data_IF_130594822498
#
_entry.id   IF_130594822498
#
_cell.length_a   1.000
_cell.length_b   1.000
_cell.length_c   1.000
_cell.angle_alpha   90.00
_cell.angle_beta   90.00
_cell.angle_gamma   90.00
#
_symmetry.space_group_name_H-M   'P 1'
#
loop_
_entity.id
_entity.type
_entity.pdbx_description
1 polymer ?
#
# COMPACT_ATOMS: atom_id res chain seq x y z
N UNK A 1 -18.23 25.17 -11.99
CA UNK A 1 -19.07 23.90 -10.73
C UNK A 1 -18.82 23.17 -11.95
N UNK A 2 -18.04 21.88 -11.86
CA UNK A 2 -18.07 20.74 -12.10
C UNK A 2 -17.03 20.08 -11.30
N UNK A 3 -17.39 19.51 -10.12
CA UNK A 3 -16.59 18.31 -10.04
C UNK A 3 -16.43 17.68 -10.25
N UNK A 4 -15.57 16.70 -10.87
CA UNK A 4 -15.61 15.37 -11.51
C UNK A 4 -15.77 14.50 -10.28
N UNK A 5 -15.82 13.99 -10.11
CA UNK A 5 -16.02 12.77 -8.77
C UNK A 5 -15.24 11.65 -9.60
N UNK A 6 -14.08 11.52 -9.44
CA UNK A 6 -12.98 10.39 -9.93
C UNK A 6 -13.44 9.06 -8.89
N UNK A 7 -14.33 8.36 -9.69
CA UNK A 7 -14.06 6.94 -9.16
C UNK A 7 -13.17 5.86 -9.77
N UNK A 8 -12.99 4.96 -9.07
CA UNK A 8 -11.72 4.40 -9.04
C UNK A 8 -11.70 3.84 -10.60
N UNK A 9 -12.89 4.18 -11.63
CA UNK A 9 -12.83 3.79 -12.97
C UNK A 9 -11.96 4.45 -13.82
N UNK A 10 -12.41 5.55 -13.62
CA UNK A 10 -11.49 6.55 -14.67
C UNK A 10 -10.62 6.70 -15.11
N UNK A 11 -9.36 5.80 -14.96
CA UNK A 11 -8.09 5.35 -16.00
C UNK A 11 -8.64 4.68 -17.08
N UNK A 12 -9.39 5.07 -17.83
CA UNK A 12 -9.45 4.00 -19.12
C UNK A 12 -9.31 5.05 -20.00
N UNK A 13 -8.06 4.44 -20.95
CA UNK A 13 -7.45 5.07 -21.55
C UNK A 13 -8.38 4.81 -22.86
N UNK A 14 -8.70 6.45 -24.19
CA UNK A 14 -9.32 6.55 -25.10
C UNK A 14 -8.63 5.26 -26.28
N UNK A 15 -9.04 4.19 -26.22
CA UNK A 15 -8.71 3.03 -27.16
C UNK A 15 -10.18 2.77 -27.76
N UNK A 16 -9.97 2.84 -29.05
CA UNK A 16 -11.33 2.21 -30.03
C UNK A 16 -11.54 1.16 -30.27
N UNK A 17 -12.69 0.62 -31.08
CA UNK A 17 -13.67 -0.64 -30.41
C UNK A 17 -12.83 -1.32 -31.19
N UNK A 18 -12.10 -2.52 -30.58
CA UNK A 18 -12.87 -3.87 -30.33
C UNK A 18 -12.63 -4.82 -29.27
N UNK A 19 -13.69 -5.83 -28.86
CA UNK A 19 -13.77 -6.95 -28.46
C UNK A 19 -12.55 -7.40 -26.56
N UNK A 20 -13.23 -7.90 -26.28
CA UNK A 20 -13.12 -8.71 -25.03
C UNK A 20 -13.07 -8.56 -23.42
N UNK A 21 -13.59 -9.07 -22.51
CA UNK A 21 -13.69 -8.58 -21.25
C UNK A 21 -12.33 -8.99 -20.41
N UNK A 22 -11.63 -8.43 -20.67
CA UNK A 22 -10.63 -8.94 -19.17
C UNK A 22 -9.93 -7.45 -18.27
N UNK A 23 -10.13 -7.86 -17.29
CA UNK A 23 -10.61 -6.59 -16.01
C UNK A 23 -8.92 -7.36 -15.26
N UNK A 24 -8.60 -5.91 -15.25
CA UNK A 24 -6.87 -6.48 -14.62
C UNK A 24 -5.89 -5.75 -15.44
N UNK A 25 -5.10 -4.43 -15.01
CA UNK A 25 -4.34 -3.75 -15.68
C UNK A 25 -3.01 -4.61 -15.93
N UNK A 26 -2.96 -5.74 -16.59
CA UNK A 26 -1.79 -6.19 -17.27
C UNK A 26 -1.20 -5.44 -18.43
N UNK A 27 -0.03 -4.70 -18.24
CA UNK A 27 0.39 -4.71 -19.35
C UNK A 27 0.53 -5.62 -20.75
N UNK A 28 -0.01 -5.99 -21.81
CA UNK A 28 -0.76 -6.30 -22.82
C UNK A 28 0.25 -6.88 -23.71
N UNK A 29 1.77 -6.88 -22.61
CA UNK A 29 2.87 -7.11 -23.73
C UNK A 29 4.25 -7.32 -22.56
N UNK A 30 4.89 -8.76 -22.17
CA UNK A 30 5.82 -8.43 -21.53
C UNK A 30 6.82 -8.27 -22.54
N UNK A 31 7.59 -6.62 -22.92
CA UNK A 31 8.27 -6.43 -23.78
C UNK A 31 9.52 -6.65 -23.09
N UNK A 32 10.03 -7.20 -23.94
CA UNK A 32 11.54 -7.94 -23.65
C UNK A 32 12.47 -6.55 -23.28
N UNK A 33 12.16 -5.45 -23.35
CA UNK A 33 13.61 -3.99 -23.34
C UNK A 33 12.80 -3.89 -21.98
N UNK A 34 12.05 -3.96 -21.04
CA UNK A 34 12.22 -3.63 -19.46
C UNK A 34 13.54 -3.92 -18.83
N UNK A 35 14.11 -5.08 -19.19
CA UNK A 35 15.06 -5.66 -18.62
C UNK A 35 16.29 -4.71 -19.29
N UNK A 36 16.45 -4.06 -20.58
CA UNK A 36 17.44 -2.98 -21.01
C UNK A 36 17.44 -1.69 -20.03
N UNK A 37 16.59 -1.52 -19.23
CA UNK A 37 16.59 -0.67 -18.13
C UNK A 37 17.24 -1.00 -16.75
N UNK A 38 18.35 0.38 -16.76
CA UNK A 38 19.60 -0.41 -15.80
C UNK A 38 19.58 1.23 -14.57
N UNK A 39 19.94 0.67 -13.36
CA UNK A 39 20.29 1.94 -12.67
C UNK A 39 20.99 3.41 -13.69
N UNK A 40 22.15 2.78 -14.17
CA UNK A 40 22.37 4.21 -15.16
C UNK A 40 21.75 4.89 -16.36
N UNK A 41 20.66 4.25 -16.49
CA UNK A 41 19.64 5.05 -17.48
C UNK A 41 18.88 5.84 -16.41
N UNK A 42 18.30 5.43 -15.16
CA UNK A 42 17.81 5.83 -14.38
C UNK A 42 17.93 6.81 -14.03
N UNK A 43 19.25 7.10 -13.61
CA UNK A 43 20.49 7.45 -12.91
C UNK A 43 20.59 8.94 -13.84
N UNK A 44 20.70 8.85 -15.12
CA UNK A 44 20.63 9.80 -16.12
C UNK A 44 19.69 10.78 -16.01
N UNK A 45 19.02 9.80 -16.42
CA UNK A 45 17.24 10.72 -16.64
C UNK A 45 17.07 11.56 -15.39
N UNK A 46 17.14 11.12 -14.07
CA UNK A 46 16.86 11.59 -12.75
C UNK A 46 18.13 13.20 -12.75
N UNK A 47 19.28 12.81 -13.33
CA UNK A 47 20.60 14.16 -13.37
C UNK A 47 19.89 15.53 -14.00
N UNK A 48 19.40 14.53 -15.30
CA UNK A 48 19.13 15.45 -16.46
C UNK A 48 17.65 16.44 -16.08
N UNK A 49 16.86 15.97 -15.34
CA UNK A 49 15.57 16.25 -14.28
C UNK A 49 16.23 17.10 -14.07
N UNK A 50 16.44 16.81 -12.65
CA UNK A 50 17.42 18.39 -11.85
C UNK A 50 18.29 19.00 -12.30
N UNK A 51 18.95 18.96 -13.74
CA UNK A 51 19.88 20.22 -14.21
C UNK A 51 19.28 20.51 -15.21
N UNK A 52 18.16 20.08 -16.07
CA UNK A 52 17.38 20.94 -17.03
C UNK A 52 16.08 21.21 -16.88
N UNK A 53 15.41 20.14 -16.39
CA UNK A 53 14.06 21.06 -16.14
C UNK A 53 13.26 21.90 -15.20
N UNK A 54 12.58 22.99 -15.72
CA UNK A 54 12.45 24.06 -15.08
C UNK A 54 10.44 23.89 -14.99
N UNK A 55 10.04 23.14 -15.38
CA UNK A 55 8.39 23.02 -15.80
C UNK A 55 8.30 21.58 -15.00
N UNK A 56 7.48 20.35 -15.82
CA UNK A 56 7.01 19.07 -15.47
C UNK A 56 8.05 18.16 -15.97
N UNK A 57 8.37 17.27 -14.95
CA UNK A 57 9.29 16.43 -15.47
C UNK A 57 7.91 14.94 -14.85
N UNK A 58 8.70 13.81 -15.69
CA UNK A 58 7.35 12.86 -15.50
C UNK A 58 8.22 11.31 -15.99
N UNK A 59 8.82 10.44 -14.96
CA UNK A 59 9.36 9.18 -15.44
C UNK A 59 8.30 8.27 -14.79
N UNK A 60 8.10 7.17 -15.85
CA UNK A 60 7.53 6.00 -15.42
C UNK A 60 8.29 4.59 -15.66
N UNK A 61 8.96 3.96 -15.08
CA UNK A 61 9.75 2.94 -14.92
C UNK A 61 8.84 1.51 -14.88
N UNK A 62 8.49 0.77 -15.82
CA UNK A 62 7.82 -0.43 -14.88
C UNK A 62 8.63 -1.54 -13.95
N UNK A 63 8.00 -2.02 -13.62
CA UNK A 63 8.48 -3.44 -12.59
C UNK A 63 9.35 -4.16 -13.52
N UNK A 64 10.56 -4.83 -13.34
CA UNK A 64 11.44 -5.42 -14.05
C UNK A 64 11.36 -6.95 -14.00
N UNK A 65 11.06 -7.67 -14.83
CA UNK A 65 10.57 -8.93 -14.37
C UNK A 65 11.84 -9.91 -13.78
N UNK A 66 11.57 -10.12 -13.03
CA UNK A 66 12.54 -11.14 -12.64
C UNK A 66 13.83 -12.22 -13.64
N UNK A 67 14.66 -12.44 -13.16
CA UNK A 67 15.51 -13.06 -14.07
C UNK A 67 15.77 -14.40 -13.97
N UNK A 68 15.12 -15.06 -15.01
CA UNK A 68 15.53 -16.25 -15.23
C UNK A 68 16.36 -16.97 -15.15
N UNK A 69 17.80 -17.76 -14.26
CA UNK A 69 19.18 -17.82 -14.72
C UNK A 69 19.22 -19.23 -15.26
N UNK A 70 19.39 -19.10 -16.33
CA UNK A 70 19.26 -20.76 -16.88
C UNK A 70 20.87 -21.38 -16.37
N UNK A 71 20.68 -22.48 -15.79
CA UNK A 71 22.24 -22.94 -15.59
C UNK A 71 22.45 -23.78 -17.06
N UNK A 72 24.06 -23.13 -17.34
CA UNK A 72 24.95 -23.69 -18.42
C UNK A 72 24.60 -24.43 -18.82
N UNK A 73 24.58 -25.06 -19.61
CA UNK A 73 24.66 -26.38 -20.76
C UNK A 73 25.70 -27.18 -20.37
N UNK A 74 25.23 -28.28 -19.18
CA UNK A 74 26.91 -29.16 -19.27
C UNK A 74 26.86 -29.42 -20.89
N UNK A 75 27.80 -29.59 -21.35
CA UNK A 75 28.32 -30.31 -22.65
C UNK A 75 29.02 -31.37 -21.78
N UNK A 76 28.05 -32.36 -21.73
CA UNK A 76 28.64 -33.75 -21.43
C UNK A 76 28.54 -34.91 -22.78
N UNK A 77 30.00 -34.47 -23.03
CA UNK A 77 30.61 -35.42 -23.68
C UNK A 77 30.83 -36.77 -22.62
N UNK A 78 30.19 -37.68 -22.99
CA UNK A 78 30.25 -39.14 -22.32
C UNK A 78 29.15 -40.19 -22.51
N UNK A 79 29.37 -40.96 -23.30
CA UNK A 79 29.14 -42.20 -23.45
C UNK A 79 27.70 -42.98 -23.22
N UNK A 80 27.63 -43.83 -24.44
CA UNK A 80 26.50 -44.74 -24.60
C UNK A 80 26.91 -45.87 -22.89
N UNK A 81 25.37 -46.09 -22.60
CA UNK A 81 25.13 -47.32 -21.82
C UNK A 81 23.86 -48.12 -21.66
N UNK A 82 23.62 -48.96 -21.89
CA UNK A 82 22.40 -49.83 -21.93
C UNK A 82 20.85 -49.66 -21.57
N UNK A 83 19.94 -49.92 -21.87
CA UNK A 83 18.87 -50.22 -21.17
C UNK A 83 18.65 -51.04 -20.40
N UNK A 84 18.31 -50.93 -19.20
CA UNK A 84 17.44 -52.31 -18.60
C UNK A 84 16.57 -52.94 -18.48
N UNK A 85 15.77 -54.31 -19.05
CA UNK A 85 14.37 -54.63 -18.88
C UNK A 85 13.54 -54.47 -17.78
N UNK A 86 12.00 -54.56 -17.96
CA UNK A 86 11.12 -54.55 -16.93
C UNK A 86 10.90 -55.63 -15.63
N UNK A 87 10.69 -54.76 -14.34
CA UNK A 87 10.60 -55.58 -13.03
C UNK A 87 10.44 -54.54 -11.99
N UNK A 88 9.22 -54.72 -11.54
CA UNK A 88 8.79 -54.33 -10.58
C UNK A 88 8.58 -52.86 -10.09
N UNK A 89 7.26 -52.64 -9.91
CA UNK A 89 6.68 -51.44 -8.75
C UNK A 89 6.47 -51.29 -7.49
N UNK A 90 7.71 -51.24 -7.06
CA UNK A 90 7.81 -50.49 -5.53
C UNK A 90 8.98 -49.32 -5.72
N UNK A 91 8.21 -47.97 -5.21
CA UNK A 91 9.37 -46.86 -5.32
C UNK A 91 8.42 -45.55 -5.53
N UNK A 92 7.39 -45.44 -4.89
CA UNK A 92 6.59 -43.93 -5.18
C UNK A 92 7.09 -43.10 -3.70
N UNK A 93 8.17 -43.04 -3.35
CA UNK A 93 8.59 -41.95 -1.91
C UNK A 93 9.92 -41.94 -2.43
N UNK A 94 10.55 -42.04 -3.47
CA UNK A 94 11.88 -41.01 -3.74
C UNK A 94 11.28 -39.52 -4.86
N UNK A 95 10.16 -39.72 -5.43
CA UNK A 95 9.98 -38.73 -6.27
C UNK A 95 9.34 -37.21 -5.41
N UNK A 96 9.32 -37.14 -4.69
CA UNK A 96 8.69 -35.91 -3.43
C UNK A 96 10.09 -35.21 -2.95
N UNK A 97 11.02 -36.22 -2.56
CA UNK A 97 12.48 -34.76 -2.09
C UNK A 97 12.50 -33.86 -3.17
N UNK A 98 12.49 -34.49 -4.40
CA UNK A 98 13.58 -33.45 -5.53
C UNK A 98 12.57 -32.35 -6.00
N UNK A 99 11.07 -32.40 -6.04
CA UNK A 99 10.43 -31.53 -6.22
C UNK A 99 10.01 -29.95 -5.40
N UNK A 100 11.50 -30.30 -4.10
CA UNK A 100 11.22 -28.75 -2.81
C UNK A 100 13.03 -28.40 -2.92
N UNK A 101 13.50 -28.46 -4.12
CA UNK A 101 14.89 -27.68 -4.44
C UNK A 101 15.28 -26.49 -6.00
N UNK A 102 13.72 -26.35 -6.48
CA UNK A 102 13.90 -25.41 -7.58
C UNK A 102 13.14 -23.91 -7.28
N UNK A 103 13.01 -23.39 -5.58
CA UNK A 103 13.19 -22.17 -5.72
C UNK A 103 14.40 -21.83 -6.10
N UNK A 104 14.49 -21.78 -7.64
CA UNK A 104 15.60 -20.70 -8.01
C UNK A 104 15.48 -19.15 -7.14
N UNK A 105 16.72 -19.21 -6.87
CA UNK A 105 17.06 -17.85 -6.26
C UNK A 105 17.00 -17.02 -7.48
N UNK A 106 15.71 -16.36 -7.70
CA UNK A 106 15.52 -15.42 -9.32
C UNK A 106 15.78 -13.94 -8.78
N UNK A 107 17.09 -13.48 -8.98
CA UNK A 107 17.77 -12.07 -8.67
C UNK A 107 16.82 -11.15 -9.14
N UNK A 108 16.06 -10.40 -8.27
CA UNK A 108 15.03 -9.46 -8.30
C UNK A 108 15.88 -8.32 -8.80
N UNK A 109 16.21 -7.96 -10.40
CA UNK A 109 17.02 -6.54 -10.72
C UNK A 109 16.89 -5.83 -10.34
N UNK A 110 17.46 -5.25 -8.99
CA UNK A 110 17.13 -3.87 -8.08
C UNK A 110 17.16 -2.99 -8.74
N UNK A 111 16.72 -1.72 -9.66
CA UNK A 111 16.51 -0.33 -9.30
C UNK A 111 17.45 0.38 -8.61
N UNK A 112 18.26 1.32 -8.79
CA UNK A 112 18.99 2.41 -7.65
C UNK A 112 18.65 3.75 -8.52
N UNK A 113 17.90 4.58 -7.52
CA UNK A 113 17.95 5.50 -7.96
C UNK A 113 18.00 6.55 -6.78
N UNK A 114 18.86 8.40 -7.18
CA UNK A 114 18.55 8.78 -6.34
C UNK A 114 17.47 10.26 -6.98
N UNK A 115 16.79 10.78 -5.41
CA UNK A 115 15.55 11.32 -5.52
C UNK A 115 16.14 13.18 -6.71
N UNK A 116 15.90 13.38 -7.69
CA UNK A 116 16.05 14.18 -8.36
C UNK A 116 15.96 16.01 -7.14
N UNK A 117 17.09 16.79 -7.23
CA UNK A 117 16.97 18.33 -6.36
C UNK A 117 16.77 19.00 -7.56
N UNK A 118 15.86 19.84 -7.54
CA UNK A 118 15.75 20.85 -8.26
C UNK A 118 14.80 22.23 -8.15
N UNK A 119 15.48 23.39 -7.62
CA UNK A 119 14.44 24.64 -7.22
C UNK A 119 13.87 24.71 -8.47
N UNK A 120 14.19 24.68 -9.02
CA UNK A 120 12.83 25.38 -10.64
C UNK A 120 11.88 24.56 -10.95
N UNK A 121 11.98 23.01 -10.81
CA UNK A 121 11.17 22.46 -10.90
C UNK A 121 9.67 22.52 -10.41
N UNK A 122 9.00 22.54 -11.14
CA UNK A 122 7.41 22.75 -11.00
C UNK A 122 6.54 21.22 -10.68
N UNK A 123 7.29 20.72 -11.64
CA UNK A 123 5.97 18.97 -10.96
C UNK A 123 6.72 18.28 -10.99
N UNK A 124 6.84 16.97 -10.40
CA UNK A 124 7.66 15.87 -10.55
C UNK A 124 7.23 14.93 -10.34
N UNK A 125 6.80 13.92 -10.92
CA UNK A 125 6.00 13.29 -11.24
C UNK A 125 7.00 11.62 -11.37
N UNK A 126 7.12 10.63 -10.19
CA UNK A 126 7.83 9.24 -10.31
C UNK A 126 7.45 8.24 -10.30
N UNK A 127 7.17 6.98 -11.05
CA UNK A 127 7.05 5.81 -10.78
C UNK A 127 8.09 4.85 -10.91
N UNK A 128 8.98 4.38 -10.11
CA UNK A 128 9.75 3.66 -10.57
C UNK A 128 10.48 1.73 -9.96
N UNK A 129 8.80 1.64 -10.44
CA UNK A 129 9.09 0.15 -10.36
C UNK A 129 9.64 -0.79 -8.99
N UNK A 130 9.70 -0.35 -8.46
CA UNK A 130 10.16 -1.01 -6.99
C UNK A 130 11.81 -0.48 -6.70
N UNK A 131 12.34 0.52 -7.44
CA UNK A 131 13.85 0.89 -7.12
C UNK A 131 13.74 1.05 -5.87
N UNK A 132 15.41 1.00 -5.16
CA UNK A 132 15.40 1.46 -4.03
C UNK A 132 16.11 3.03 -4.48
N UNK A 133 15.33 4.07 -3.75
CA UNK A 133 15.29 5.43 -3.97
C UNK A 133 15.74 5.95 -2.54
N UNK A 134 16.72 6.22 -2.85
CA UNK A 134 17.68 7.32 -2.01
C UNK A 134 16.95 9.11 -1.91
N UNK A 135 16.58 9.09 -0.56
CA UNK A 135 16.26 10.64 -0.55
C UNK A 135 17.51 11.77 -0.29
N UNK A 136 17.71 12.57 -0.83
CA UNK A 136 18.84 13.20 -0.75
C UNK A 136 18.74 14.46 0.59
N UNK A 137 19.31 14.68 1.20
CA UNK A 137 19.49 16.06 2.08
C UNK A 137 19.28 17.36 1.54
N UNK A 138 18.00 17.28 1.47
CA UNK A 138 17.55 18.80 1.05
C UNK A 138 17.88 20.15 2.24
N UNK A 139 18.47 21.18 1.58
CA UNK A 139 18.61 22.45 1.92
C UNK A 139 17.44 23.07 2.01
N UNK A 140 17.16 24.45 2.17
CA UNK A 140 16.04 24.88 2.41
C UNK A 140 16.00 25.60 0.86
N UNK A 141 14.47 25.57 0.45
CA UNK A 141 14.24 26.07 -0.99
C UNK A 141 14.91 24.97 -2.04
N UNK A 142 15.10 23.86 -1.93
CA UNK A 142 15.86 22.38 -2.63
C UNK A 142 14.98 22.64 -3.54
N UNK A 143 13.51 22.80 -3.15
CA UNK A 143 12.14 22.61 -3.98
C UNK A 143 11.10 23.36 -4.12
N UNK A 144 12.12 25.15 -4.27
CA UNK A 144 11.26 26.43 -4.15
C UNK A 144 9.92 26.33 -5.02
N UNK A 145 9.99 25.44 -6.57
CA UNK A 145 9.20 26.12 -7.54
C UNK A 145 8.60 25.00 -7.66
N UNK A 146 8.19 23.36 -6.86
CA UNK A 146 7.79 22.47 -6.76
C UNK A 146 6.17 22.49 -6.07
N UNK A 147 5.41 22.56 -7.31
CA UNK A 147 3.44 22.55 -6.85
C UNK A 147 2.96 21.66 -6.31
N UNK A 148 3.46 20.39 -7.50
CA UNK A 148 2.72 19.26 -7.60
C UNK A 148 3.31 17.90 -7.37
N UNK A 149 3.91 16.86 -6.57
CA UNK A 149 4.80 15.86 -6.13
C UNK A 149 3.95 14.77 -6.02
N UNK A 150 4.17 13.74 -7.10
CA UNK A 150 3.69 12.28 -7.26
C UNK A 150 4.76 11.21 -6.80
N UNK A 151 5.05 10.87 -6.13
CA UNK A 151 6.13 9.48 -5.54
C UNK A 151 5.38 8.21 -5.59
N UNK A 152 5.64 7.09 -6.37
CA UNK A 152 4.98 5.56 -6.89
C UNK A 152 5.78 4.61 -6.77
N UNK A 153 5.81 3.30 -6.05
CA UNK A 153 6.05 2.13 -6.52
C UNK A 153 7.98 2.27 -6.54
N UNK A 154 7.91 2.45 -4.72
CA UNK A 154 9.53 2.85 -4.45
C UNK A 154 10.03 2.10 -3.51
N UNK A 155 11.40 1.78 -2.83
CA UNK A 155 11.78 0.89 -1.89
C UNK A 155 12.87 2.13 -1.74
N UNK A 156 12.24 2.84 0.01
CA UNK A 156 13.40 3.58 0.69
C UNK A 156 14.20 2.69 1.37
N UNK A 157 15.78 2.92 1.70
CA UNK A 157 16.09 2.48 2.81
C UNK A 157 15.77 3.02 4.19
N UNK A 158 15.32 1.92 4.92
CA UNK A 158 14.05 2.24 5.99
C UNK A 158 15.60 2.47 7.43
N UNK A 159 16.69 1.77 7.15
CA UNK A 159 17.99 2.24 8.02
C UNK A 159 18.51 3.46 7.90
N UNK A 160 18.48 3.94 6.58
CA UNK A 160 19.39 5.46 6.21
C UNK A 160 18.81 6.35 6.51
N UNK A 161 17.73 6.44 6.93
CA UNK A 161 16.97 7.88 7.32
C UNK A 161 15.92 8.28 6.46
N UNK A 162 15.59 7.66 5.08
CA UNK A 162 14.81 8.25 3.85
C UNK A 162 13.61 8.87 4.31
N UNK A 163 13.08 8.26 5.01
CA UNK A 163 11.86 8.21 5.67
C UNK A 163 11.39 10.05 6.23
N UNK A 164 12.20 10.24 6.90
CA UNK A 164 12.01 11.55 7.76
C UNK A 164 12.91 12.13 6.72
N UNK A 165 13.50 12.03 5.94
CA UNK A 165 14.35 12.88 4.68
C UNK A 165 13.03 13.38 3.42
N UNK A 166 12.47 12.58 3.50
CA UNK A 166 11.07 12.61 2.37
C UNK A 166 9.98 13.18 2.84
N UNK A 167 9.90 12.92 4.17
CA UNK A 167 8.90 14.11 4.98
C UNK A 167 9.37 15.73 4.68
N UNK A 168 10.66 15.86 5.38
CA UNK A 168 11.67 17.20 5.64
C UNK A 168 11.51 17.47 3.73
N UNK A 169 11.91 16.95 2.84
CA UNK A 169 11.95 17.80 1.61
C UNK A 169 10.36 18.62 0.81
N UNK A 170 9.26 17.94 1.75
CA UNK A 170 8.03 18.14 1.13
C UNK A 170 7.38 19.03 2.23
N UNK A 171 8.80 19.01 3.17
CA UNK A 171 7.90 20.38 4.35
C UNK A 171 8.25 22.15 3.86
N UNK A 172 7.62 23.01 4.41
CA UNK A 172 7.02 24.44 4.16
C UNK A 172 8.98 24.56 4.03
N UNK A 173 9.81 24.66 4.80
CA UNK A 173 11.62 24.84 4.43
C UNK A 173 11.75 24.89 3.01
N UNK A 174 11.42 23.63 2.59
CA UNK A 174 11.82 23.18 0.91
C UNK A 174 11.01 23.05 -0.05
N UNK A 175 9.80 23.03 0.40
CA UNK A 175 8.74 22.82 -1.10
C UNK A 175 7.50 24.08 -0.22
N UNK A 176 7.81 25.44 -0.25
CA UNK A 176 7.02 26.21 0.02
C UNK A 176 5.66 26.68 -0.98
N UNK A 177 5.67 26.57 -1.61
CA UNK A 177 4.86 26.09 -2.83
C UNK A 177 4.21 25.45 -3.08
N UNK A 178 4.27 24.03 -2.30
CA UNK A 178 3.24 22.66 -2.57
C UNK A 178 2.01 22.86 -2.27
N UNK A 179 1.27 22.51 -3.28
CA UNK A 179 -0.14 22.23 -3.59
C UNK A 179 -0.48 20.99 -3.12
N UNK A 180 0.06 19.87 -4.03
CA UNK A 180 -0.52 18.47 -4.16
C UNK A 180 1.13 17.58 -4.50
N UNK A 181 0.71 16.67 -2.88
CA UNK A 181 1.14 15.42 -2.64
C UNK A 181 0.50 13.63 -2.89
N UNK A 182 1.22 13.56 -3.93
CA UNK A 182 0.86 11.95 -3.98
C UNK A 182 1.68 11.19 -3.36
N UNK A 183 1.47 10.44 -2.71
CA UNK A 183 2.58 8.83 -2.26
C UNK A 183 2.11 7.87 -2.58
N UNK A 184 2.42 6.91 -2.98
CA UNK A 184 1.93 5.48 -3.50
C UNK A 184 2.91 4.43 -3.38
N UNK A 185 2.53 3.33 -2.76
CA UNK A 185 2.83 1.97 -2.73
C UNK A 185 4.94 1.85 -2.33
N UNK A 186 5.03 3.00 -1.50
CA UNK A 186 6.16 3.07 -0.95
C UNK A 186 6.52 1.96 0.14
N UNK A 187 7.55 1.26 0.00
CA UNK A 187 7.62 0.60 1.40
C UNK A 187 9.50 1.14 1.89
N UNK A 188 9.85 0.74 2.67
CA UNK A 188 10.67 0.82 3.80
C UNK A 188 9.94 3.02 3.91
N UNK A 189 8.65 3.27 3.91
CA UNK A 189 8.01 4.41 4.47
C UNK A 189 7.42 4.12 6.06
N UNK A 190 8.47 4.03 6.91
CA UNK A 190 8.22 3.33 8.33
C UNK A 190 7.52 5.31 8.93
N UNK A 191 7.97 6.45 8.81
CA UNK A 191 7.91 7.46 9.46
C UNK A 191 7.34 8.50 8.55
N UNK A 192 6.20 8.79 8.40
CA UNK A 192 6.02 10.48 7.52
C UNK A 192 5.88 11.71 8.68
N UNK A 193 6.18 12.72 8.45
CA UNK A 193 6.65 13.45 9.11
C UNK A 193 6.37 14.96 7.95
N UNK A 194 5.37 15.55 8.06
CA UNK A 194 4.89 16.87 7.37
C UNK A 194 5.32 17.92 7.72
N UNK A 195 5.55 19.37 7.56
CA UNK A 195 5.06 20.42 8.07
C UNK A 195 5.54 21.23 6.94
N UNK A 196 3.80 20.96 6.23
CA UNK A 196 3.06 21.73 5.35
C UNK A 196 3.23 22.93 5.51
N UNK A 197 3.31 23.89 3.34
CA UNK A 197 3.27 25.40 3.85
C UNK A 197 1.80 25.06 3.61
N UNK A 198 0.93 26.45 4.47
CA UNK A 198 -0.16 26.86 3.64
C UNK A 198 -1.15 26.35 2.23
N UNK A 199 -0.14 26.63 1.14
CA UNK A 199 -0.03 26.39 0.16
C UNK A 199 -0.61 24.66 -0.56
N UNK A 200 -0.02 23.92 0.36
CA UNK A 200 -0.60 22.53 0.60
C UNK A 200 -2.25 22.13 0.54
N UNK A 201 -2.93 21.73 -0.74
CA UNK A 201 -4.71 21.57 -0.44
C UNK A 201 -4.66 20.34 -0.64
N UNK A 202 -4.02 19.56 -1.46
CA UNK A 202 -4.06 17.86 -1.55
C UNK A 202 -2.97 17.39 -0.91
N UNK A 203 -3.22 15.93 -0.08
CA UNK A 203 -2.60 15.09 0.07
C UNK A 203 -3.28 13.70 0.17
N UNK A 204 -2.54 13.03 -0.95
CA UNK A 204 -2.83 11.73 -1.13
C UNK A 204 -2.09 10.33 -0.75
N UNK A 205 -2.22 9.49 0.73
CA UNK A 205 -1.01 8.52 1.05
C UNK A 205 -2.18 6.87 -0.13
N UNK A 206 -1.50 6.45 -0.57
CA UNK A 206 -2.21 5.13 -0.86
C UNK A 206 -1.09 4.08 -0.91
N UNK A 207 -1.65 2.73 -0.58
CA UNK A 207 -0.72 1.52 -0.50
C UNK A 207 0.54 1.26 0.74
N UNK A 208 0.52 2.23 1.68
CA UNK A 208 1.52 2.70 2.09
C UNK A 208 1.59 1.82 3.60
N UNK A 209 1.92 0.40 3.38
CA UNK A 209 1.69 -0.77 4.48
C UNK A 209 2.57 -0.77 5.41
N UNK A 210 3.72 0.14 5.69
CA UNK A 210 4.40 -0.01 6.52
C UNK A 210 4.50 1.41 7.43
N UNK A 211 3.81 2.05 6.93
CA UNK A 211 3.44 3.58 7.84
C UNK A 211 2.70 2.78 9.43
N UNK A 212 4.17 2.83 9.93
CA UNK A 212 3.55 3.41 11.42
C UNK A 212 3.06 4.73 12.07
N UNK A 213 3.69 5.77 11.81
CA UNK A 213 3.79 6.84 12.26
C UNK A 213 3.31 8.60 11.06
N UNK A 214 2.04 8.54 11.08
CA UNK A 214 1.84 9.57 9.86
C UNK A 214 1.85 10.77 11.34
N UNK A 215 2.20 12.45 11.09
CA UNK A 215 2.39 13.63 11.81
C UNK A 215 2.42 14.49 10.71
N UNK A 216 1.39 15.04 10.54
CA UNK A 216 1.05 15.95 8.94
C UNK A 216 0.68 17.42 9.99
N UNK A 217 1.41 18.51 9.73
CA UNK A 217 0.81 19.91 10.11
C UNK A 217 0.60 20.86 8.77
N UNK A 218 -0.64 20.70 8.32
CA UNK A 218 -1.15 21.47 7.28
C UNK A 218 -2.16 22.07 7.37
N UNK A 219 -2.03 23.35 7.42
CA UNK A 219 -3.05 24.42 8.15
C UNK A 219 -3.73 25.00 6.57
N UNK A 220 -3.65 24.57 5.40
CA UNK A 220 -4.16 25.30 4.13
C UNK A 220 -4.56 23.78 3.50
N UNK A 221 -4.90 22.42 4.24
CA UNK A 221 -5.04 21.05 3.69
C UNK A 221 -6.60 21.21 3.10
N UNK A 222 -7.08 20.52 2.46
CA UNK A 222 -8.78 20.78 1.68
C UNK A 222 -9.19 19.60 1.83
N UNK A 223 -8.40 18.36 1.39
CA UNK A 223 -8.09 17.37 0.39
C UNK A 223 -7.26 16.26 1.03
N UNK A 224 -7.65 15.71 1.97
CA UNK A 224 -6.67 14.37 2.22
C UNK A 224 -7.30 13.14 1.98
N UNK A 225 -6.54 11.96 1.76
CA UNK A 225 -6.78 10.51 1.36
C UNK A 225 -5.79 9.75 1.75
N UNK A 226 -6.41 8.65 2.61
CA UNK A 226 -5.38 7.55 3.02
C UNK A 226 -6.18 6.49 2.71
N UNK A 227 -5.59 6.38 1.53
CA UNK A 227 -6.64 4.56 0.66
C UNK A 227 -5.84 3.57 1.00
N UNK A 228 -6.59 2.31 0.51
CA UNK A 228 -5.75 1.12 1.12
C UNK A 228 -3.96 1.57 1.99
N UNK A 229 -4.35 1.76 3.12
CA UNK A 229 -3.42 2.33 3.64
C UNK A 229 -3.20 1.41 5.25
N UNK A 230 -1.64 1.74 5.43
CA UNK A 230 -1.45 1.04 6.96
C UNK A 230 -2.06 0.19 7.83
N UNK A 231 -2.91 -0.98 7.82
CA UNK A 231 -3.15 -1.41 8.91
C UNK A 231 -2.59 -1.25 10.38
N UNK A 232 -1.37 -0.98 10.03
CA UNK A 232 -0.48 -0.43 11.32
C UNK A 232 0.06 0.50 11.96
N UNK A 233 -0.69 1.90 11.11
CA UNK A 233 -0.82 3.23 12.15
C UNK A 233 -0.99 3.32 13.85
N UNK A 234 0.44 3.16 13.87
CA UNK A 234 0.43 3.19 15.53
C UNK A 234 0.14 4.58 16.19
N UNK A 235 0.51 5.43 15.03
CA UNK A 235 -0.13 6.76 15.96
C UNK A 235 -0.09 7.91 14.67
N UNK A 236 -1.50 8.85 14.56
CA UNK A 236 -1.77 9.22 13.72
C UNK A 236 -2.10 10.93 14.35
N UNK A 237 -1.20 11.93 13.95
CA UNK A 237 -1.56 13.44 14.41
C UNK A 237 -1.67 13.87 13.16
N UNK A 238 -2.74 14.91 12.75
CA UNK A 238 -2.99 15.42 11.64
C UNK A 238 -3.71 16.71 12.26
N UNK A 239 -3.21 18.03 11.74
CA UNK A 239 -3.47 19.38 12.15
C UNK A 239 -3.89 20.00 10.96
N UNK A 240 -4.94 19.55 10.57
CA UNK A 240 -5.37 20.00 9.16
C UNK A 240 -7.04 20.57 9.56
N UNK A 241 -7.08 22.18 9.92
CA UNK A 241 -8.41 22.70 10.20
C UNK A 241 -9.42 22.99 9.10
N UNK A 242 -8.70 23.11 7.53
CA UNK A 242 -9.39 23.71 6.68
C UNK A 242 -9.95 22.45 5.97
N UNK A 243 -9.66 21.26 6.22
CA UNK A 243 -10.51 19.85 5.75
C UNK A 243 -11.59 19.73 5.52
N UNK A 244 -11.51 19.52 3.98
CA UNK A 244 -12.98 19.58 3.35
C UNK A 244 -13.74 18.48 2.52
N UNK A 245 -12.44 17.31 2.38
CA UNK A 245 -12.67 16.20 2.14
C UNK A 245 -11.91 14.84 2.28
N UNK A 246 -12.05 13.67 3.44
CA UNK A 246 -11.25 12.91 4.04
C UNK A 246 -11.78 11.75 2.65
N UNK A 247 -10.96 10.92 1.98
CA UNK A 247 -10.54 9.62 1.71
C UNK A 247 -10.11 8.95 3.07
N UNK A 248 -10.94 7.61 3.52
CA UNK A 248 -10.42 6.83 4.84
C UNK A 248 -10.40 5.38 4.79
N UNK A 249 -9.57 4.85 4.53
CA UNK A 249 -9.56 3.23 4.13
C UNK A 249 -9.14 2.89 5.78
N UNK A 250 -8.63 2.96 6.33
CA UNK A 250 -7.88 2.61 7.57
C UNK A 250 -6.90 3.21 8.30
N UNK A 251 -7.24 4.13 9.35
CA UNK A 251 -6.46 5.19 10.60
C UNK A 251 -6.26 4.53 11.99
N UNK A 252 -5.54 3.15 11.86
CA UNK A 252 -5.78 2.77 12.97
C UNK A 252 -6.45 2.86 14.30
N UNK A 253 -5.95 2.57 15.47
CA UNK A 253 -7.62 3.21 16.78
C UNK A 253 -7.78 4.54 16.68
N UNK A 254 -8.46 4.75 17.49
CA UNK A 254 -9.39 5.91 17.52
C UNK A 254 -8.38 6.66 18.68
N UNK A 255 -7.89 5.75 19.99
CA UNK A 255 -6.96 6.53 20.45
C UNK A 255 -5.42 6.97 20.54
N UNK A 256 -4.85 7.19 19.37
CA UNK A 256 -3.81 6.95 18.51
C UNK A 256 -4.30 8.35 17.39
N UNK A 257 -5.35 8.45 17.34
CA UNK A 257 -5.72 9.43 16.65
C UNK A 257 -6.00 10.83 17.02
N UNK A 258 -5.25 11.74 16.90
CA UNK A 258 -4.95 13.34 16.93
C UNK A 258 -5.34 13.90 15.76
N UNK A 259 -7.02 14.56 15.29
CA UNK A 259 -7.54 15.50 14.29
C UNK A 259 -8.48 16.49 14.92
N UNK A 260 -7.72 17.85 13.96
CA UNK A 260 -8.47 19.52 14.51
C UNK A 260 -9.66 19.73 13.39
N UNK A 261 -9.67 18.98 11.92
CA UNK A 261 -10.36 19.36 10.89
C UNK A 261 -11.79 18.65 11.19
N UNK A 262 -12.54 18.18 12.44
CA UNK A 262 -13.26 17.51 12.42
C UNK A 262 -14.55 18.60 11.97
N UNK A 263 -14.49 19.76 12.47
CA UNK A 263 -16.03 20.73 12.12
C UNK A 263 -15.66 21.12 10.32
N UNK A 264 -14.53 21.20 9.92
CA UNK A 264 -14.59 21.39 8.94
C UNK A 264 -15.05 20.82 7.68
N UNK A 265 -15.03 19.26 7.93
CA UNK A 265 -14.99 18.40 7.07
C UNK A 265 -16.81 18.26 6.77
N UNK A 266 -16.81 17.98 5.72
CA UNK A 266 -18.18 18.18 4.48
C UNK A 266 -18.48 16.68 3.43
N UNK A 267 -17.40 16.18 3.21
CA UNK A 267 -17.20 14.57 2.70
C UNK A 267 -16.60 13.78 3.13
N UNK A 268 -16.61 12.37 3.20
CA UNK A 268 -16.23 11.77 3.85
C UNK A 268 -16.05 10.44 2.45
N UNK A 269 -14.99 9.94 1.73
CA UNK A 269 -15.09 9.11 0.93
C UNK A 269 -14.40 7.85 1.40
N UNK A 270 -14.69 6.23 1.40
CA UNK A 270 -14.27 5.04 1.23
C UNK A 270 -13.99 5.02 2.53
N UNK A 271 -14.87 5.39 3.53
CA UNK A 271 -14.68 4.66 5.03
C UNK A 271 -14.62 3.59 5.14
N UNK A 272 -13.58 2.94 5.77
CA UNK A 272 -13.40 1.38 5.58
C UNK A 272 -13.87 1.53 6.97
N UNK A 273 -14.86 0.24 7.23
CA UNK A 273 -15.69 -0.27 8.05
C UNK A 273 -15.16 -2.07 8.06
N UNK A 274 -14.71 -2.79 8.86
CA UNK A 274 -14.80 -4.26 8.91
C UNK A 274 -15.74 -4.53 9.60
N UNK A 275 -16.52 -5.81 8.84
CA UNK A 275 -18.10 -6.55 9.33
C UNK A 275 -17.37 -7.36 10.82
N UNK A 276 -16.37 -7.85 10.85
CA UNK A 276 -16.10 -8.76 11.98
C UNK A 276 -14.70 -8.47 12.58
N UNK A 277 -14.52 -8.68 13.96
CA UNK A 277 -13.38 -9.18 14.89
C UNK A 277 -12.89 -9.38 14.63
N UNK A 278 -11.21 -9.34 14.37
CA UNK A 278 -10.71 -11.11 14.25
C UNK A 278 -10.27 -11.72 15.65
N UNK A 279 -9.85 -12.94 15.61
CA UNK A 279 -9.41 -13.52 16.69
C UNK A 279 -8.85 -13.11 17.65
N UNK A 280 -8.83 -13.49 18.86
CA UNK A 280 -8.05 -12.75 20.41
C UNK A 280 -6.48 -12.08 20.49
N UNK A 281 -5.98 -12.89 18.89
CA UNK A 281 -4.30 -12.04 19.31
C UNK A 281 -4.13 -11.41 18.38
N UNK A 282 -4.97 -10.78 17.77
CA UNK A 282 -4.92 -9.37 16.53
C UNK A 282 -5.91 -8.38 16.86
N UNK A 283 -6.29 -8.39 18.48
CA UNK A 283 -7.19 -7.53 18.47
C UNK A 283 -6.91 -5.68 17.86
N UNK A 284 -5.25 -5.66 18.05
CA UNK A 284 -5.79 -3.82 17.80
C UNK A 284 -5.56 -3.44 16.03
N UNK A 285 -5.55 -3.88 15.52
CA UNK A 285 -4.89 -3.74 14.58
C UNK A 285 -6.46 -4.07 13.08
N UNK A 286 -7.44 -4.20 12.89
CA UNK A 286 -8.07 -4.25 12.45
C UNK A 286 -9.71 -3.99 13.36
N UNK A 287 -9.38 -2.76 14.23
CA UNK A 287 -10.76 -2.41 14.90
C UNK A 287 -11.49 -1.35 13.69
N UNK A 288 -12.54 -1.10 14.27
CA UNK A 288 -13.47 -0.29 13.70
C UNK A 288 -13.24 1.58 14.07
N UNK A 289 -12.48 1.82 15.51
CA UNK A 289 -12.53 2.38 16.69
C UNK A 289 -12.54 4.32 15.85
N UNK A 290 -11.20 4.22 14.96
CA UNK A 290 -11.25 5.18 14.11
C UNK A 290 -12.64 5.67 12.94
N UNK A 291 -12.64 4.85 12.19
CA UNK A 291 -14.32 4.80 11.53
C UNK A 291 -15.11 5.76 12.69
N UNK A 292 -15.46 4.52 13.73
CA UNK A 292 -16.45 4.89 14.51
C UNK A 292 -16.29 6.89 15.39
N UNK A 293 -15.13 6.87 15.35
CA UNK A 293 -14.76 8.09 15.70
C UNK A 293 -15.00 9.17 14.88
N UNK A 294 -14.84 9.34 13.47
CA UNK A 294 -15.01 10.57 12.67
C UNK A 294 -16.64 10.52 12.61
N UNK A 295 -17.23 9.39 12.43
CA UNK A 295 -18.71 9.18 12.64
C UNK A 295 -19.41 9.75 13.67
N UNK A 296 -18.90 10.38 14.67
CA UNK A 296 -19.22 10.64 16.12
C UNK A 296 -18.71 12.32 16.07
N UNK A 297 -17.67 12.60 15.17
CA UNK A 297 -17.45 13.82 15.93
C UNK A 297 -17.18 15.03 14.71
N UNK A 298 -17.55 13.85 13.43
CA UNK A 298 -17.52 15.01 12.10
C UNK A 298 -19.34 15.45 11.11
N UNK A 299 -19.73 15.90 12.69
CA UNK A 299 -21.29 16.70 12.21
C UNK A 299 -21.10 17.57 10.83
N UNK A 300 -20.81 18.14 10.45
CA UNK A 300 -20.81 18.30 8.95
C UNK A 300 -20.62 18.40 7.93
N UNK A 301 -20.46 16.92 8.19
CA UNK A 301 -20.29 15.98 7.11
C UNK A 301 -22.19 15.49 5.98
N UNK A 302 -22.01 16.06 4.83
CA UNK A 302 -22.93 16.30 3.81
C UNK A 302 -22.84 15.31 2.90
N UNK A 303 -21.83 14.10 3.02
CA UNK A 303 -21.53 13.22 1.79
C UNK A 303 -20.98 12.31 2.30
N UNK A 304 -21.48 10.85 2.82
CA UNK A 304 -20.35 9.82 3.49
C UNK A 304 -20.40 8.64 2.35
N UNK A 305 -19.63 8.07 1.66
CA UNK A 305 -19.53 6.80 1.22
C UNK A 305 -18.61 5.67 2.56
N UNK A 306 -19.35 4.75 2.52
CA UNK A 306 -19.03 3.63 3.84
C UNK A 306 -18.91 2.18 2.86
N UNK A 307 -17.47 1.94 2.91
CA UNK A 307 -16.75 0.34 1.71
C UNK A 307 -16.76 -0.47 3.04
N UNK A 308 -17.58 -1.70 2.95
CA UNK A 308 -17.79 -2.91 4.32
C UNK A 308 -16.70 -3.78 3.33
N UNK A 309 -15.50 -3.77 4.50
CA UNK A 309 -14.67 -4.70 3.98
C UNK A 309 -15.07 -6.57 4.89
N UNK A 310 -15.06 -7.73 3.83
CA UNK A 310 -14.48 -9.05 4.71
C UNK A 310 -13.19 -9.15 4.95
N UNK A 311 -13.07 -9.70 5.64
CA UNK A 311 -11.68 -9.82 6.41
C UNK A 311 -11.58 -11.39 5.54
N UNK A 312 -11.56 -11.86 4.01
CA UNK A 312 -11.33 -12.51 3.99
C UNK A 312 -9.76 -13.37 4.09
N UNK A 313 -10.43 -13.77 5.09
CA UNK A 313 -9.05 -15.23 5.34
C UNK A 313 -9.13 -16.70 4.19
N UNK A 314 -7.70 -17.02 3.74
CA UNK A 314 -8.02 -17.77 2.76
C UNK A 314 -8.48 -18.92 4.11
N UNK A 315 -9.54 -19.49 3.57
CA UNK A 315 -10.09 -20.74 4.38
C UNK A 315 -8.50 -22.06 3.86
N UNK A 316 -8.21 -21.65 4.07
CA UNK A 316 -6.68 -22.81 3.80
C UNK A 316 -6.60 -23.50 5.14
N UNK A 317 -7.33 -24.72 4.95
CA UNK A 317 -7.33 -25.89 6.52
C UNK A 317 -7.91 -25.36 7.37
N UNK A 318 -9.40 -25.44 6.91
CA UNK A 318 -10.38 -26.21 7.31
C UNK A 318 -11.01 -27.65 6.89
N UNK A 319 -9.26 -28.78 6.67
CA UNK A 319 -9.96 -29.64 6.49
C UNK A 319 -9.29 -30.67 7.95
N UNK A 320 -10.00 -30.43 8.87
CA UNK A 320 -9.84 -30.81 10.10
C UNK A 320 -11.26 -31.41 10.32
N UNK A 321 -11.99 -32.51 9.93
CA UNK A 321 -12.79 -33.62 10.78
C UNK A 321 -12.37 -33.61 11.92
N UNK A 322 -13.20 -33.25 13.22
CA UNK A 322 -13.12 -33.39 14.36
C UNK A 322 -13.41 -31.70 14.98
N UNK A 323 -14.45 -30.61 15.25
CA UNK A 323 -14.76 -31.60 16.31
C UNK A 323 -16.05 -30.25 16.52
N UNK A 324 -17.01 -30.44 16.11
CA UNK A 324 -18.77 -30.19 16.01
C UNK A 324 -19.30 -30.75 17.09
N UNK A 325 -19.07 -30.69 18.44
CA UNK A 325 -19.62 -31.51 19.42
C UNK A 325 -19.52 -30.59 20.82
N UNK A 326 -19.55 -29.42 20.61
CA UNK A 326 -20.32 -28.59 22.21
C UNK A 326 -21.38 -27.55 22.33
N UNK A 327 -21.24 -27.31 21.03
CA UNK A 327 -22.96 -25.84 21.20
C UNK A 327 -23.99 -26.59 21.30
N UNK A 328 -24.52 -27.82 21.65
CA UNK A 328 -25.82 -28.00 22.20
C UNK A 328 -25.61 -28.87 23.40
N UNK A 329 -25.28 -29.01 23.98
CA UNK A 329 -25.58 -28.94 25.80
C UNK A 329 -26.43 -27.96 26.39
N UNK A 330 -27.80 -27.49 25.99
CA UNK A 330 -28.72 -26.56 26.12
C UNK A 330 -29.23 -28.09 27.28
N UNK A 331 -29.20 -26.67 28.37
CA UNK A 331 -30.97 -27.07 29.04
C UNK A 331 -31.09 -28.43 29.19
N UNK A 332 -31.27 -29.17 30.50
CA UNK A 332 -31.38 -30.34 30.85
C UNK A 332 -30.65 -30.38 32.58
N UNK A 333 -31.07 -29.41 33.42
CA UNK A 333 -30.94 -29.64 34.84
C UNK A 333 -31.95 -28.32 35.66
N UNK A 334 -32.79 -27.88 35.48
CA UNK A 334 -33.66 -27.43 36.62
C UNK A 334 -35.53 -27.57 36.70
N UNK A 335 -35.47 -28.66 36.43
CA UNK A 335 -37.53 -28.95 37.70
C UNK A 335 -36.95 -30.07 37.13
N UNK A 336 -37.28 -30.97 38.45
CA UNK A 336 -38.50 -32.01 39.12
C UNK A 336 -37.93 -32.51 40.85
N UNK A 337 -38.42 -32.14 41.68
CA UNK A 337 -38.57 -33.12 42.83
C UNK A 337 -39.59 -32.55 43.31
N UNK A 338 -40.55 -33.21 43.53
CA UNK A 338 -41.80 -33.50 44.58
C UNK A 338 -42.29 -32.27 45.13
N UNK A 339 -43.38 -32.46 44.66
CA UNK A 339 -45.04 -32.19 45.88
C UNK A 339 -44.60 -32.71 47.03
N UNK A 340 -44.75 -32.42 48.15
CA UNK A 340 -45.65 -32.93 48.98
C UNK A 340 -46.42 -31.93 50.03
N UNK A 341 -47.95 -32.40 50.20
CA UNK A 341 -48.86 -31.19 50.95
C UNK A 341 -49.11 -31.30 52.51
N UNK A 342 -48.86 -30.66 53.05
CA UNK A 342 -49.78 -30.48 53.59
C UNK A 342 -50.60 -28.71 54.40
N UNK A 343 -51.72 -28.55 54.43
CA UNK A 343 -52.35 -27.34 54.96
C UNK A 343 -52.65 -27.90 57.18
N UNK A 344 -53.61 -27.10 57.88
CA UNK A 344 -53.99 -25.80 57.47
C UNK A 344 -53.95 -24.59 58.31
#
# INVERSE_FOLDING_TARGET
MTSRTWSSEDSTYVGGPNEGPNKGGLYPYSHYHASDITPAHVAAWLLFAARRVKGRFTLAVPTLPKQRRYPPEDDDDGDEEEEPAAGEVEGLAVAVEEMEAMEEEEEESVLFAELPCSARMKEMSLTLGKAILTVPTAGAGAFHALTDFLLSHVRLDAGGGDDLRLGHLLSRSCSPRLRKVHLGYIFGLSTLRLDAASTLAELRLLGLHQLRTLDVAAPGLRVLAVEDGSYMVAAARIAAPRLEVLGCGHIGPAERLQFDGAASLRRIDHLTVWSHRLPRDQHDLLDNSAALWFLRHCSGVGRLSVDLALCMWPLENISGEEEMADYDRGHADSNTTSLEHSAP
#
